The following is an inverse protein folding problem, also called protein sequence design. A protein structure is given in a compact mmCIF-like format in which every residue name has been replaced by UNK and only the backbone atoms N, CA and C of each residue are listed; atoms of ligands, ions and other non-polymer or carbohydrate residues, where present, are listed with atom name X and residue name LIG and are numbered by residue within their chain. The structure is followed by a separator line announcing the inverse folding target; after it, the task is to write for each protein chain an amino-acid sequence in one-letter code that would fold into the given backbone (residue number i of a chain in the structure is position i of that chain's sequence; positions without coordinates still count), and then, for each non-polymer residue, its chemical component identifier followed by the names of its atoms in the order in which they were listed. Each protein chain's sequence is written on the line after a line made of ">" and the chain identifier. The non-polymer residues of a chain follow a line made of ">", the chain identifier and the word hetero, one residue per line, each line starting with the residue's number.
data_IF_228094492162
#
_entry.id   IF_228094492162
#
_cell.length_a   1.000
_cell.length_b   1.000
_cell.length_c   1.000
_cell.angle_alpha   90.00
_cell.angle_beta   90.00
_cell.angle_gamma   90.00
#
_symmetry.space_group_name_H-M   'P 1'
#
loop_
_entity.id
_entity.type
_entity.pdbx_description
1 polymer ?
#
# COMPACT_ATOMS: atom_id res chain seq x y z
N UNK A 1 1.73 -40.56 -38.35
CA UNK A 1 0.75 -40.55 -38.50
C UNK A 1 0.05 -39.12 -38.77
N UNK A 2 -0.52 -38.89 -39.69
CA UNK A 2 -1.45 -37.45 -39.57
C UNK A 2 -2.54 -37.45 -38.69
N UNK A 3 -2.63 -36.61 -37.60
CA UNK A 3 -3.59 -36.42 -37.21
C UNK A 3 -4.93 -35.92 -37.56
N UNK A 4 -5.93 -36.64 -37.58
CA UNK A 4 -7.45 -36.10 -38.41
C UNK A 4 -8.45 -35.61 -37.24
N UNK A 5 -8.56 -34.19 -37.69
CA UNK A 5 -9.63 -33.51 -36.81
C UNK A 5 -10.90 -33.03 -37.44
N UNK A 6 -12.26 -33.92 -37.02
CA UNK A 6 -13.63 -33.38 -37.63
C UNK A 6 -13.68 -31.89 -37.19
N UNK A 7 -14.20 -31.22 -37.99
CA UNK A 7 -14.75 -30.21 -38.02
C UNK A 7 -16.08 -30.79 -38.53
N UNK A 8 -17.41 -30.58 -38.30
CA UNK A 8 -18.68 -31.10 -39.07
C UNK A 8 -18.23 -32.41 -39.65
N UNK A 9 -19.07 -32.39 -41.30
CA UNK A 9 -18.96 -34.09 -41.68
C UNK A 9 -17.68 -33.60 -42.86
N UNK A 10 -16.66 -32.97 -42.60
CA UNK A 10 -15.36 -33.05 -42.95
C UNK A 10 -14.25 -32.67 -42.46
N UNK A 11 -13.72 -34.19 -42.64
CA UNK A 11 -12.77 -34.77 -41.78
C UNK A 11 -11.04 -34.03 -42.78
N UNK A 12 -10.45 -33.16 -42.35
CA UNK A 12 -9.27 -32.37 -43.07
C UNK A 12 -7.92 -32.96 -42.20
N UNK A 13 -7.16 -33.11 -42.97
CA UNK A 13 -5.28 -32.69 -42.91
C UNK A 13 -4.98 -31.80 -41.69
N UNK A 14 -4.56 -32.09 -40.65
CA UNK A 14 -4.20 -31.04 -40.09
C UNK A 14 -2.33 -30.68 -40.53
N UNK A 15 -2.61 -29.39 -40.99
CA UNK A 15 -1.52 -29.01 -41.07
C UNK A 15 -0.26 -29.17 -40.35
N UNK A 16 0.66 -29.30 -41.05
CA UNK A 16 2.16 -29.41 -40.17
C UNK A 16 3.02 -28.01 -39.35
N UNK A 17 2.75 -28.60 -38.24
CA UNK A 17 3.44 -27.12 -37.23
C UNK A 17 1.64 -26.78 -36.07
N UNK A 18 0.32 -27.15 -37.11
CA UNK A 18 -0.51 -26.76 -36.01
C UNK A 18 -0.09 -27.02 -34.38
N UNK A 19 0.32 -28.31 -34.41
CA UNK A 19 0.66 -28.72 -32.74
C UNK A 19 1.65 -27.49 -32.16
N UNK A 20 2.25 -26.97 -33.10
CA UNK A 20 3.12 -25.75 -32.37
C UNK A 20 2.88 -24.41 -31.74
N UNK A 21 1.40 -24.48 -33.06
CA UNK A 21 1.05 -22.44 -32.77
C UNK A 21 -0.47 -23.36 -31.24
N UNK A 22 -1.06 -24.24 -31.44
CA UNK A 22 -1.43 -24.72 -30.31
C UNK A 22 -1.08 -24.21 -29.13
N UNK A 23 0.02 -25.02 -28.85
CA UNK A 23 0.95 -25.01 -27.67
C UNK A 23 1.73 -23.47 -27.73
N UNK A 24 1.83 -22.72 -28.34
CA UNK A 24 2.02 -21.02 -28.12
C UNK A 24 0.90 -20.21 -27.76
N UNK A 25 -0.34 -20.67 -28.09
CA UNK A 25 -1.25 -20.08 -27.76
C UNK A 25 -1.53 -20.10 -26.29
N UNK A 26 -1.61 -22.18 -26.06
CA UNK A 26 -2.01 -22.23 -24.52
C UNK A 26 -0.74 -21.66 -23.40
N UNK A 27 0.73 -21.55 -23.82
CA UNK A 27 2.14 -21.16 -23.16
C UNK A 27 1.63 -19.61 -23.33
N UNK A 28 0.78 -18.41 -24.45
CA UNK A 28 0.52 -17.37 -24.02
C UNK A 28 -0.75 -17.20 -22.89
N UNK A 29 -1.66 -18.17 -23.11
CA UNK A 29 -2.85 -17.75 -22.00
C UNK A 29 -2.26 -18.46 -20.70
N UNK A 30 -1.11 -19.29 -20.15
CA UNK A 30 -0.51 -19.16 -19.09
C UNK A 30 0.19 -18.45 -18.45
N UNK A 31 0.96 -17.37 -19.36
CA UNK A 31 1.53 -16.51 -19.32
C UNK A 31 0.66 -15.10 -18.51
N UNK A 32 -0.61 -15.25 -18.75
CA UNK A 32 -1.61 -14.62 -18.83
C UNK A 32 -1.88 -14.99 -16.94
N UNK A 33 -2.56 -16.19 -17.38
CA UNK A 33 -2.84 -16.90 -15.60
C UNK A 33 -1.77 -16.75 -14.79
N UNK A 34 -0.47 -16.89 -15.19
CA UNK A 34 1.00 -16.66 -13.94
C UNK A 34 0.74 -15.31 -13.42
N UNK A 35 0.65 -14.85 -14.31
CA UNK A 35 0.50 -13.08 -14.15
C UNK A 35 -0.50 -12.81 -13.30
N UNK A 36 -1.85 -12.74 -13.69
CA UNK A 36 -2.86 -12.94 -12.69
C UNK A 36 -2.25 -13.25 -10.94
N UNK A 37 -2.30 -14.28 -11.14
CA UNK A 37 -1.88 -15.02 -9.78
C UNK A 37 -0.44 -14.53 -8.98
N UNK A 38 0.29 -14.42 -9.62
CA UNK A 38 1.51 -12.81 -9.41
C UNK A 38 1.19 -11.98 -8.95
N UNK A 39 0.24 -11.39 -9.24
CA UNK A 39 -0.18 -9.89 -8.88
C UNK A 39 -1.91 -10.51 -7.34
N UNK A 40 -2.25 -10.80 -7.51
CA UNK A 40 -3.11 -11.23 -6.61
C UNK A 40 -2.37 -11.43 -4.96
N UNK A 41 -1.25 -12.71 -5.46
CA UNK A 41 -0.31 -12.93 -4.31
C UNK A 41 0.77 -12.23 -4.05
N UNK A 42 0.85 -10.80 -4.80
CA UNK A 42 1.77 -9.25 -4.53
C UNK A 42 0.63 -8.67 -3.35
N UNK A 43 -0.49 -8.48 -3.90
CA UNK A 43 -1.63 -7.84 -2.80
C UNK A 43 -2.02 -8.55 -1.77
N UNK A 44 -2.33 -9.86 -1.90
CA UNK A 44 -2.40 -10.42 -0.27
C UNK A 44 -1.32 -11.10 0.68
N UNK A 45 0.21 -10.41 0.16
CA UNK A 45 1.12 -10.25 1.05
C UNK A 45 1.45 -8.85 1.51
N UNK A 46 1.23 -7.95 0.97
CA UNK A 46 0.23 -6.68 1.26
C UNK A 46 -0.60 -6.39 2.44
N UNK A 47 -1.52 -6.34 2.42
CA UNK A 47 -2.76 -7.14 3.23
C UNK A 47 -2.27 -7.14 4.41
N UNK A 48 -3.23 -7.03 5.91
CA UNK A 48 -3.04 -7.36 7.19
C UNK A 48 -2.95 -8.78 7.13
N UNK A 49 -1.82 -9.31 8.08
CA UNK A 49 -2.04 -10.96 8.67
C UNK A 49 -1.07 -11.07 9.58
N UNK A 50 -1.98 -12.21 10.32
CA UNK A 50 -0.97 -12.66 11.19
C UNK A 50 0.21 -13.67 10.89
N UNK A 51 1.41 -13.86 11.24
CA UNK A 51 2.64 -13.82 11.00
C UNK A 51 2.75 -15.39 11.88
N UNK A 52 3.01 -16.58 11.34
CA UNK A 52 3.72 -17.10 13.15
C UNK A 52 5.01 -17.57 13.14
N UNK A 53 5.81 -17.18 14.28
CA UNK A 53 7.07 -16.76 14.48
C UNK A 53 7.33 -17.65 15.79
N UNK A 54 8.40 -18.16 16.07
CA UNK A 54 8.63 -18.88 17.00
C UNK A 54 9.95 -18.15 18.01
N UNK A 55 9.14 -17.86 18.54
CA UNK A 55 10.11 -17.22 19.64
C UNK A 55 11.04 -17.90 20.35
N UNK A 56 11.17 -16.63 21.30
CA UNK A 56 13.14 -17.21 22.04
C UNK A 56 12.96 -18.42 22.86
N UNK A 57 11.62 -18.65 23.20
CA UNK A 57 11.36 -20.18 24.03
C UNK A 57 10.90 -21.50 22.96
N UNK A 58 11.74 -21.42 21.72
CA UNK A 58 10.81 -22.29 20.81
C UNK A 58 9.17 -22.47 20.24
N UNK A 59 8.41 -21.61 21.03
CA UNK A 59 6.80 -21.72 21.01
C UNK A 59 6.29 -20.93 20.10
N UNK A 60 5.30 -21.33 18.99
CA UNK A 60 4.56 -20.59 17.88
C UNK A 60 4.19 -19.36 18.62
N UNK A 61 4.23 -18.40 18.21
CA UNK A 61 3.89 -17.11 18.60
C UNK A 61 2.95 -16.22 16.86
N UNK A 62 2.00 -16.26 17.18
CA UNK A 62 1.75 -15.19 16.28
C UNK A 62 1.46 -13.59 16.45
N UNK A 63 2.60 -13.04 15.28
CA UNK A 63 2.34 -11.92 15.33
C UNK A 63 1.72 -11.17 14.19
N UNK A 64 1.31 -9.93 14.29
CA UNK A 64 0.89 -8.73 13.32
C UNK A 64 2.25 -8.67 12.37
N UNK A 65 2.08 -8.54 11.46
CA UNK A 65 2.81 -8.53 10.45
C UNK A 65 2.49 -6.80 10.05
N UNK A 66 3.56 -6.18 9.77
CA UNK A 66 2.99 -4.54 9.36
C UNK A 66 2.61 -4.87 8.01
N UNK A 67 1.07 -3.88 8.12
CA UNK A 67 0.38 -4.17 6.47
C UNK A 67 1.07 -3.10 5.50
N UNK A 68 1.37 -3.24 4.28
CA UNK A 68 1.94 -2.32 3.36
C UNK A 68 1.19 -2.01 2.29
N UNK A 69 -0.04 -2.02 2.61
CA UNK A 69 -1.25 -2.15 1.84
C UNK A 69 -1.80 -0.71 1.17
N UNK A 70 -0.82 0.61 1.46
CA UNK A 70 -0.49 1.99 0.87
C UNK A 70 0.37 1.10 -0.45
N UNK A 71 1.45 0.57 -0.13
CA UNK A 71 2.15 0.47 -1.47
C UNK A 71 1.85 -0.45 -3.03
N UNK A 72 0.63 -0.90 -2.81
CA UNK A 72 0.20 -1.18 -3.82
C UNK A 72 -0.53 -0.62 -4.95
N UNK A 73 -0.54 -0.61 -5.73
CA UNK A 73 -1.09 0.07 -6.92
C UNK A 73 -2.68 0.89 -6.73
N UNK A 74 -3.41 -0.05 -5.97
CA UNK A 74 -4.83 1.16 -5.63
C UNK A 74 -4.31 2.27 -4.67
N UNK A 75 -3.73 1.65 -3.65
CA UNK A 75 -3.05 2.56 -2.12
C UNK A 75 -2.43 3.65 -2.82
N UNK A 76 -1.07 3.64 -3.61
CA UNK A 76 -0.59 4.57 -4.09
C UNK A 76 -1.68 5.33 -5.12
N UNK A 77 -2.54 5.00 -5.58
CA UNK A 77 -3.54 6.15 -6.16
C UNK A 77 -4.05 6.74 -5.44
N UNK A 78 -4.93 6.19 -4.28
CA UNK A 78 -5.79 6.47 -3.30
C UNK A 78 -4.86 7.54 -2.57
N UNK A 79 -3.89 6.84 -2.31
CA UNK A 79 -2.63 8.36 -1.59
C UNK A 79 -2.45 9.47 -2.39
N UNK A 80 -1.99 9.84 -3.86
CA UNK A 80 -2.30 10.77 -4.95
C UNK A 80 -3.28 11.75 -4.65
N UNK A 81 -4.52 10.97 -4.55
CA UNK A 81 -5.93 11.78 -5.07
C UNK A 81 -6.35 12.27 -3.64
N UNK A 82 -5.67 11.41 -2.38
CA UNK A 82 -6.05 11.84 -1.24
C UNK A 82 -5.03 13.14 -0.60
N UNK A 83 -4.25 13.16 -1.17
CA UNK A 83 -3.63 14.28 0.19
C UNK A 83 -3.84 15.77 -0.06
N UNK A 84 -4.23 16.00 -1.63
CA UNK A 84 -4.43 17.40 -1.66
C UNK A 84 -6.07 18.07 -0.68
N UNK A 85 -6.41 16.90 -0.35
CA UNK A 85 -8.02 17.11 0.29
C UNK A 85 -7.75 16.88 1.52
N UNK A 86 -6.69 16.33 2.31
CA UNK A 86 -6.61 15.80 3.92
C UNK A 86 -5.55 17.16 4.20
N UNK A 87 -5.00 17.87 3.15
CA UNK A 87 -3.82 19.06 3.84
C UNK A 87 -4.70 20.23 3.46
N UNK A 88 -5.61 20.28 2.77
CA UNK A 88 -6.53 21.41 2.66
C UNK A 88 -7.18 21.37 4.17
N UNK A 89 -8.36 20.17 4.64
CA UNK A 89 -8.48 19.90 5.86
C UNK A 89 -7.67 20.24 7.21
N UNK A 90 -6.53 20.02 7.18
CA UNK A 90 -5.82 20.26 8.53
C UNK A 90 -5.47 22.06 8.33
N UNK A 91 -4.82 22.42 7.11
CA UNK A 91 -5.01 23.75 7.18
C UNK A 91 -6.09 24.64 7.90
N UNK A 92 -7.15 24.56 7.26
CA UNK A 92 -8.06 24.78 8.04
C UNK A 92 -8.71 25.16 9.75
N UNK A 93 -8.35 23.46 10.13
CA UNK A 93 -8.52 22.90 11.40
C UNK A 93 -7.15 23.73 12.53
N UNK A 94 -5.60 23.95 11.81
CA UNK A 94 -5.12 24.46 11.84
C UNK A 94 -5.00 26.28 12.57
N UNK A 95 -5.66 27.12 11.56
CA UNK A 95 -6.11 28.01 11.82
C UNK A 95 -7.05 28.85 12.11
N UNK A 96 -8.43 27.26 12.42
CA UNK A 96 -9.49 27.29 13.41
C UNK A 96 -9.07 26.69 15.10
N UNK A 97 -7.60 26.54 15.28
CA UNK A 97 -7.02 26.22 16.52
C UNK A 97 -6.61 26.99 17.18
N UNK A 98 -6.01 27.94 16.77
CA UNK A 98 -5.28 29.12 16.56
C UNK A 98 -5.85 30.67 16.54
N UNK A 99 -7.29 30.71 15.95
CA UNK A 99 -8.22 31.78 16.14
C UNK A 99 -8.58 32.51 16.93
N UNK A 100 -7.41 32.47 18.30
CA UNK A 100 -8.07 32.71 19.72
C UNK A 100 -8.99 33.05 20.77
N UNK A 101 -10.10 31.43 20.12
CA UNK A 101 -11.63 30.91 21.02
C UNK A 101 -10.68 30.27 21.79
N UNK A 102 -10.71 29.82 23.26
CA UNK A 102 -11.07 28.90 23.87
C UNK A 102 -11.70 27.68 23.64
N UNK A 103 -10.85 26.65 23.18
CA UNK A 103 -11.04 25.72 22.30
C UNK A 103 -10.36 24.35 23.41
N UNK A 104 -10.92 23.22 23.42
CA UNK A 104 -10.46 21.71 24.01
C UNK A 104 -8.69 20.94 23.45
N UNK A 105 -8.52 21.75 21.84
CA UNK A 105 -7.71 20.96 21.08
C UNK A 105 -6.57 21.59 20.54
N UNK A 106 -6.17 22.46 21.41
CA UNK A 106 -4.71 23.14 21.02
C UNK A 106 -3.53 22.37 21.01
N UNK A 107 -3.60 21.57 21.82
CA UNK A 107 -2.29 20.56 22.04
C UNK A 107 -1.66 19.52 20.23
N UNK A 108 -3.06 19.47 20.33
CA UNK A 108 -3.07 18.58 18.86
C UNK A 108 -1.75 19.65 17.28
N UNK A 109 -2.42 21.07 17.88
CA UNK A 109 -2.07 21.89 16.34
C UNK A 109 -0.87 22.31 17.11
N UNK A 110 -0.51 22.72 18.27
CA UNK A 110 0.80 22.63 18.67
C UNK A 110 2.12 21.14 18.24
N UNK A 111 1.51 20.30 18.38
CA UNK A 111 2.75 19.01 18.08
C UNK A 111 2.79 18.89 16.34
N UNK A 112 1.38 19.33 15.74
CA UNK A 112 1.83 19.76 14.06
C UNK A 112 2.67 20.35 13.53
N UNK A 113 2.75 21.58 14.21
CA UNK A 113 4.03 22.56 14.33
C UNK A 113 5.49 21.44 14.25
N UNK A 114 5.56 20.94 14.96
CA UNK A 114 6.85 20.74 15.26
C UNK A 114 7.13 19.12 13.98
N UNK A 115 5.68 19.10 13.43
CA UNK A 115 6.28 18.23 12.15
C UNK A 115 6.26 18.79 10.89
N UNK A 116 6.44 20.45 10.57
CA UNK A 116 7.32 20.98 9.80
C UNK A 116 8.41 21.78 10.40
N UNK A 117 9.14 21.69 8.63
CA UNK A 117 10.55 22.86 9.29
C UNK A 117 9.92 23.76 9.54
N UNK A 118 10.84 24.61 10.10
CA UNK A 118 10.73 26.14 10.67
C UNK A 118 10.78 27.07 9.39
N UNK A 119 11.00 26.75 8.65
CA UNK A 119 11.47 27.79 7.30
C UNK A 119 9.88 27.59 6.51
N UNK A 120 8.70 26.58 6.60
CA UNK A 120 7.97 26.47 5.93
C UNK A 120 6.67 26.85 6.84
N UNK A 121 6.89 27.03 7.99
CA UNK A 121 5.51 27.68 9.10
C UNK A 121 5.10 28.72 8.38
N UNK A 122 5.67 29.91 8.00
CA UNK A 122 5.43 31.27 7.72
C UNK A 122 4.58 30.71 6.08
N UNK A 123 4.47 29.95 5.17
CA UNK A 123 3.88 29.53 3.96
C UNK A 123 2.41 29.67 3.89
N UNK A 124 1.52 30.52 3.89
CA UNK A 124 0.07 30.56 3.63
C UNK A 124 -0.34 29.12 2.60
N UNK A 125 0.43 28.52 1.99
CA UNK A 125 0.13 27.49 1.23
C UNK A 125 -0.27 26.10 1.95
N UNK A 126 -1.03 25.42 1.69
CA UNK A 126 -1.68 24.05 2.29
C UNK A 126 -0.54 23.29 2.10
N UNK A 127 0.65 23.09 1.08
CA UNK A 127 1.28 22.37 0.85
C UNK A 127 1.86 21.67 1.81
N UNK A 128 2.09 23.00 2.66
CA UNK A 128 3.17 22.55 3.77
C UNK A 128 2.87 21.02 4.73
N UNK A 129 1.26 20.72 5.08
CA UNK A 129 0.81 19.70 5.13
C UNK A 129 0.80 18.21 4.77
N UNK A 130 0.88 18.36 3.23
CA UNK A 130 1.51 17.03 2.60
C UNK A 130 2.03 15.75 2.92
N UNK A 131 2.92 15.98 3.65
CA UNK A 131 3.88 15.04 4.42
C UNK A 131 3.29 14.40 5.34
N UNK A 132 2.57 15.45 6.09
CA UNK A 132 1.57 14.53 7.49
C UNK A 132 0.35 14.14 7.07
N UNK A 133 -0.24 14.87 5.69
CA UNK A 133 -1.36 14.12 5.20
C UNK A 133 -1.12 12.82 4.65
N UNK A 134 0.00 12.89 4.23
CA UNK A 134 0.53 11.44 3.60
C UNK A 134 0.92 10.36 4.01
N UNK A 135 1.41 10.41 5.50
CA UNK A 135 1.22 9.82 7.13
C UNK A 135 0.59 9.19 7.40
N UNK A 136 -0.75 10.50 7.82
CA UNK A 136 -1.64 9.86 8.06
C UNK A 136 -2.77 8.64 7.10
N UNK A 137 -2.72 9.28 6.11
CA UNK A 137 -3.18 8.26 5.18
C UNK A 137 -3.16 7.12 4.66
N UNK A 138 -1.49 7.05 4.86
CA UNK A 138 -0.74 5.68 4.62
C UNK A 138 -1.22 5.10 5.64
N UNK A 139 -1.12 5.89 6.90
CA UNK A 139 -1.26 4.56 8.48
C UNK A 139 -2.86 3.77 8.18
N UNK A 140 -3.64 4.50 7.69
CA UNK A 140 -5.22 4.18 7.24
C UNK A 140 -5.05 3.21 6.46
N UNK A 141 -4.66 3.21 5.31
CA UNK A 141 -4.68 2.84 3.72
C UNK A 141 -4.12 1.42 3.58
N UNK A 142 -2.87 1.59 4.83
CA UNK A 142 -2.37 0.22 4.83
C UNK A 142 -3.35 -0.79 5.77
N UNK A 143 -4.71 -0.40 6.27
CA UNK A 143 -5.49 -0.95 6.93
C UNK A 143 -6.58 -1.19 6.47
N UNK A 144 -6.84 -1.09 5.13
CA UNK A 144 -8.05 -0.58 4.31
C UNK A 144 -9.08 -1.77 3.96
N UNK A 145 -8.42 -2.71 3.39
CA UNK A 145 -9.00 -3.92 3.42
C UNK A 145 -9.63 -4.50 4.50
N UNK A 146 -9.11 -4.94 5.45
CA UNK A 146 -9.33 -5.64 6.58
C UNK A 146 -9.78 -4.90 7.61
N UNK A 147 -9.88 -3.36 7.33
CA UNK A 147 -9.92 -2.70 8.82
C UNK A 147 -9.25 -2.74 10.24
N UNK A 148 -8.82 -1.66 10.72
CA UNK A 148 -8.18 -2.06 12.34
C UNK A 148 -9.09 -0.81 12.83
N UNK A 149 -9.17 -1.19 14.39
CA UNK A 149 -9.34 -0.59 15.62
C UNK A 149 -9.39 0.55 15.11
N UNK A 150 -10.15 1.83 15.75
CA UNK A 150 -10.39 3.15 16.09
C UNK A 150 -8.77 3.35 16.63
N UNK A 151 -8.35 2.90 17.43
CA UNK A 151 -7.11 3.35 18.59
C UNK A 151 -6.11 2.49 18.09
N UNK A 152 -6.23 1.75 17.22
CA UNK A 152 -4.91 0.99 16.76
C UNK A 152 -4.40 2.19 15.39
N UNK A 153 -5.20 3.06 14.75
CA UNK A 153 -4.98 3.41 13.58
C UNK A 153 -4.70 4.70 14.05
N UNK A 154 -5.26 5.43 15.28
CA UNK A 154 -4.56 6.78 16.10
C UNK A 154 -3.47 6.49 16.35
N UNK A 155 -3.12 5.57 17.50
CA UNK A 155 -1.86 5.34 17.66
C UNK A 155 -1.19 4.97 16.62
N UNK A 156 -1.03 4.52 15.74
CA UNK A 156 -0.19 4.24 14.41
C UNK A 156 0.15 5.47 13.71
N UNK A 157 -0.95 5.97 13.66
CA UNK A 157 -0.98 7.86 13.27
C UNK A 157 0.09 8.74 13.96
N UNK A 158 0.10 8.96 15.41
CA UNK A 158 0.74 9.32 16.34
C UNK A 158 1.96 9.06 16.28
N UNK A 159 2.37 7.86 16.81
CA UNK A 159 3.94 7.18 16.71
C UNK A 159 4.53 7.51 15.88
N UNK A 160 3.71 7.64 14.31
CA UNK A 160 4.73 7.83 12.65
C UNK A 160 4.77 9.11 12.90
N UNK A 161 3.88 10.02 13.09
CA UNK A 161 4.34 11.53 13.32
C UNK A 161 5.28 12.17 13.93
N UNK A 162 4.94 11.79 15.36
CA UNK A 162 6.57 11.69 16.20
C UNK A 162 7.75 11.23 15.60
N UNK A 163 7.62 9.90 15.07
CA UNK A 163 9.40 9.96 14.42
C UNK A 163 9.93 10.98 13.15
N UNK A 164 8.32 11.30 12.35
CA UNK A 164 8.68 11.92 11.39
C UNK A 164 9.34 13.74 12.31
N UNK A 165 8.74 14.16 13.46
CA UNK A 165 9.15 15.06 14.05
C UNK A 165 10.58 15.19 14.62
N UNK A 166 10.73 14.00 15.30
CA UNK A 166 12.04 13.51 15.71
C UNK A 166 13.63 13.05 14.47
N UNK A 167 12.99 13.32 13.89
CA UNK A 167 14.01 12.62 12.51
C UNK A 167 14.06 14.25 11.79
N UNK A 168 13.33 15.72 11.82
CA UNK A 168 13.23 16.75 11.30
C UNK A 168 14.12 17.26 12.10
N UNK A 169 13.66 17.14 13.68
CA UNK A 169 14.38 17.84 14.96
C UNK A 169 16.12 17.26 14.45
N UNK A 170 16.29 16.04 14.47
CA UNK A 170 17.61 15.52 14.18
C UNK A 170 18.04 16.54 12.99
N UNK A 171 17.57 16.55 11.89
CA UNK A 171 18.15 17.07 10.46
C UNK A 171 18.59 18.90 10.87
N UNK A 172 17.53 19.33 11.69
CA UNK A 172 17.68 20.90 12.43
C UNK A 172 18.83 21.16 12.56
N UNK A 173 19.40 19.93 13.49
CA UNK A 173 20.19 20.18 14.66
C UNK A 173 21.43 19.70 14.64
N UNK A 174 21.44 18.64 14.27
CA UNK A 174 23.29 17.59 13.10
C UNK A 174 23.02 17.12 12.12
N UNK A 175 22.56 18.39 10.70
CA UNK A 175 22.36 18.04 9.62
C UNK A 175 23.40 17.06 9.13
N UNK A 176 24.54 16.81 9.27
CA UNK A 176 26.24 16.28 8.55
C UNK A 176 25.29 14.51 9.72
N UNK A 177 25.67 14.04 10.78
CA UNK A 177 25.39 13.15 11.04
C UNK A 177 24.20 12.43 10.70
N UNK A 178 22.77 13.39 10.72
CA UNK A 178 21.84 12.93 9.76
C UNK A 178 21.75 12.47 8.01
N UNK A 179 22.89 13.32 7.47
CA UNK A 179 23.00 12.58 6.27
C UNK A 179 23.64 11.70 5.77
N UNK A 180 24.79 11.13 6.92
CA UNK A 180 25.83 10.02 7.10
C UNK A 180 24.73 9.08 7.13
N UNK A 181 24.02 8.92 8.01
CA UNK A 181 23.07 7.68 8.83
C UNK A 181 21.79 7.77 7.73
N UNK A 182 21.58 8.67 7.24
CA UNK A 182 20.28 8.98 5.84
C UNK A 182 21.12 7.72 4.68
N UNK A 183 22.31 8.14 4.74
CA UNK A 183 23.28 7.56 2.96
C UNK A 183 23.59 6.02 3.61
N UNK A 184 23.86 5.91 5.03
CA UNK A 184 24.12 4.41 5.34
C UNK A 184 22.64 3.39 5.11
N UNK A 185 21.66 4.21 5.38
CA UNK A 185 19.81 3.39 5.72
C UNK A 185 19.55 3.57 3.82
N UNK A 186 20.27 4.08 3.29
CA UNK A 186 19.49 3.84 2.05
C UNK A 186 19.21 2.67 1.24
N UNK A 187 20.32 1.56 1.39
CA UNK A 187 19.70 0.15 1.26
C UNK A 187 18.83 -0.86 2.11
N UNK A 188 18.62 -0.34 2.95
CA UNK A 188 17.87 -0.89 4.04
C UNK A 188 16.01 -0.21 3.66
N UNK A 189 14.98 -1.73 3.90
CA UNK A 189 13.37 -0.72 3.76
C UNK A 189 12.73 -1.29 4.89
N UNK A 190 13.91 -1.92 6.21
CA UNK A 190 12.61 -2.10 7.70
C UNK A 190 12.56 -0.71 8.16
N UNK A 191 11.30 -0.35 8.60
CA UNK A 191 10.87 0.83 8.85
C UNK A 191 11.67 0.69 10.43
N UNK A 192 11.48 -0.48 11.35
CA UNK A 192 11.60 -0.66 12.73
C UNK A 192 13.53 -0.35 12.61
N UNK A 193 13.91 -1.33 11.91
CA UNK A 193 15.69 -1.54 11.72
C UNK A 193 15.90 0.97 11.54
N UNK A 194 15.36 1.27 10.83
CA UNK A 194 15.77 2.63 10.36
C UNK A 194 15.99 3.47 11.66
N UNK A 195 14.58 3.46 12.03
CA UNK A 195 14.06 3.98 13.22
C UNK A 195 15.24 3.84 14.92
N UNK A 196 15.77 2.46 14.92
CA UNK A 196 16.66 2.14 16.15
C UNK A 196 17.96 2.60 15.60
N UNK A 197 18.69 2.62 13.86
CA UNK A 197 19.36 3.25 14.13
C UNK A 197 19.33 4.84 14.28
N UNK A 198 18.40 5.60 13.62
CA UNK A 198 18.70 6.95 14.19
C UNK A 198 18.77 7.67 15.31
N UNK A 199 17.64 6.87 16.42
CA UNK A 199 17.74 6.91 17.77
C UNK A 199 19.28 6.81 17.80
N UNK A 200 19.84 5.50 18.10
CA UNK A 200 21.21 5.53 17.83
C UNK A 200 21.84 6.85 17.87
N UNK A 201 22.17 7.09 16.59
CA UNK A 201 22.80 8.21 15.80
C UNK A 201 22.74 9.36 16.70
N UNK A 202 21.32 9.96 16.93
CA UNK A 202 20.82 11.10 18.09
C UNK A 202 21.71 11.12 19.15
N UNK A 203 21.06 9.74 19.77
CA UNK A 203 21.81 9.66 21.33
C UNK A 203 23.63 9.79 21.14
N UNK A 204 23.88 9.71 20.50
CA UNK A 204 25.39 9.59 19.81
C UNK A 204 25.93 11.02 19.41
N UNK A 205 25.33 11.31 19.20
CA UNK A 205 24.99 13.18 19.36
C UNK A 205 24.57 13.80 19.76
N UNK A 206 24.45 13.18 21.16
CA UNK A 206 24.54 14.10 22.77
C UNK A 206 23.13 14.75 22.29
N UNK A 207 21.95 14.24 21.54
CA UNK A 207 20.77 14.96 20.87
C UNK A 207 19.47 14.80 21.89
N UNK A 208 19.26 15.41 22.76
CA UNK A 208 17.91 14.48 23.71
C UNK A 208 16.37 14.79 22.88
N UNK A 209 15.65 14.01 22.73
CA UNK A 209 14.43 14.09 22.47
C UNK A 209 13.36 14.02 23.40
N UNK A 210 12.42 15.09 23.81
CA UNK A 210 11.33 14.88 24.48
C UNK A 210 10.35 13.91 23.91
N UNK A 211 10.20 12.80 24.49
CA UNK A 211 8.90 12.00 24.12
C UNK A 211 7.70 12.66 24.31
N UNK A 212 6.72 12.46 23.33
CA UNK A 212 5.25 13.15 23.59
C UNK A 212 4.45 12.23 24.75
N UNK A 213 4.01 12.83 25.30
CA UNK A 213 2.66 12.00 25.91
C UNK A 213 2.12 10.95 24.92
N UNK A 214 1.90 9.90 26.23
CA UNK A 214 0.84 8.60 24.84
C UNK A 214 -0.74 9.86 24.59
N UNK A 215 -1.35 10.40 25.56
CA UNK A 215 -2.30 10.80 25.48
C UNK A 215 -2.30 12.32 24.45
N UNK A 216 -1.37 12.64 24.26
CA UNK A 216 -1.13 13.52 23.39
C UNK A 216 -1.17 12.85 21.68
N UNK A 217 -0.33 11.80 21.88
CA UNK A 217 -0.42 11.35 20.46
C UNK A 217 -1.64 10.63 20.43
N UNK A 218 -2.42 9.96 20.77
CA UNK A 218 -3.92 9.37 21.23
C UNK A 218 -4.80 11.10 20.15
N UNK A 219 -4.82 11.60 21.01
CA UNK A 219 -5.68 12.96 20.79
C UNK A 219 -5.14 13.86 19.51
N UNK A 220 -3.89 13.78 18.86
CA UNK A 220 -3.51 14.02 17.34
C UNK A 220 -3.63 13.10 16.68
N UNK A 221 -3.83 12.05 16.97
CA UNK A 221 -4.44 10.57 16.28
C UNK A 221 -5.68 10.49 15.53
N UNK A 222 -6.56 10.83 16.70
CA UNK A 222 -7.91 11.14 17.11
C UNK A 222 -8.43 12.36 15.85
N UNK A 223 -7.49 13.77 16.04
CA UNK A 223 -7.76 14.67 15.24
C UNK A 223 -7.79 14.28 13.55
N UNK A 224 -6.14 13.57 13.73
CA UNK A 224 -5.95 13.63 11.72
C UNK A 224 -6.94 12.48 11.34
N UNK A 225 -7.11 11.49 12.07
CA UNK A 225 -8.09 10.33 11.83
C UNK A 225 -9.26 11.02 11.04
N UNK A 226 -10.04 11.82 12.04
CA UNK A 226 -11.37 12.74 11.39
C UNK A 226 -11.33 13.36 10.31
N UNK A 227 -10.33 14.19 10.22
CA UNK A 227 -9.78 14.81 9.07
C UNK A 227 -9.68 14.36 7.60
N UNK A 228 -8.98 12.97 7.87
CA UNK A 228 -8.93 12.15 6.68
C UNK A 228 -10.64 11.94 6.19
N UNK A 229 -11.75 11.49 7.30
CA UNK A 229 -12.49 10.85 7.02
C UNK A 229 -13.30 12.14 6.18
N UNK A 230 -13.17 13.61 7.23
CA UNK A 230 -13.99 14.64 6.56
C UNK A 230 -13.31 14.85 5.06
N UNK A 231 -12.10 14.84 5.19
CA UNK A 231 -11.16 15.72 3.80
C UNK A 231 -11.33 14.70 2.70
N UNK A 232 -11.68 13.72 2.65
CA UNK A 232 -11.59 12.03 1.54
C UNK A 232 -12.78 10.97 1.75
N UNK A 233 -13.89 10.82 2.88
CA UNK A 233 -15.17 10.16 2.15
C UNK A 233 -14.49 8.84 2.16
N UNK A 234 -12.93 8.05 2.15
CA UNK A 234 -12.94 6.97 1.85
C UNK A 234 -12.84 5.67 3.01
N UNK A 235 -12.82 6.27 4.48
CA UNK A 235 -13.27 5.63 5.42
C UNK A 235 -14.40 6.17 6.30
N UNK A 236 -14.93 5.44 6.93
CA UNK A 236 -15.92 5.61 7.87
C UNK A 236 -15.62 4.80 9.48
N UNK A 237 -15.90 5.13 9.93
CA UNK A 237 -15.95 4.68 11.51
C UNK A 237 -16.91 3.85 11.76
N UNK A 238 -17.53 2.69 12.37
CA UNK A 238 -17.96 1.55 12.28
C UNK A 238 -18.03 0.65 13.48
N UNK A 239 -18.99 0.99 14.33
CA UNK A 239 -18.94 0.18 15.84
C UNK A 239 -19.52 -1.19 15.18
N UNK A 240 -18.71 -2.32 15.72
CA UNK A 240 -18.86 -3.34 15.42
C UNK A 240 -19.19 -4.28 17.16
N UNK A 241 -19.72 -5.00 17.14
CA UNK A 241 -20.15 -5.78 18.58
C UNK A 241 -19.84 -7.27 18.59
N UNK A 242 -18.56 -7.15 19.41
CA UNK A 242 -17.72 -8.41 19.55
C UNK A 242 -17.93 -8.76 20.86
N UNK A 243 -18.46 -10.02 20.97
CA UNK A 243 -19.17 -10.57 22.28
C UNK A 243 -19.96 -10.10 23.06
N UNK A 244 -20.35 -10.10 24.16
CA UNK A 244 -21.57 -9.73 24.69
C UNK A 244 -21.74 -8.20 25.36
N UNK A 245 -20.31 -7.78 25.23
CA UNK A 245 -19.82 -6.78 26.33
C UNK A 245 -18.92 -5.47 25.85
N UNK A 246 -17.95 -5.98 24.44
CA UNK A 246 -17.19 -5.33 24.01
C UNK A 246 -17.65 -4.68 22.45
N UNK A 247 -17.64 -3.33 22.47
CA UNK A 247 -18.02 -2.86 20.89
C UNK A 247 -17.30 -1.53 20.23
N UNK A 248 -15.90 -2.29 19.53
CA UNK A 248 -15.05 -1.87 18.97
C UNK A 248 -15.62 -0.62 18.04
N UNK A 249 -14.94 0.25 18.18
CA UNK A 249 -15.14 1.05 16.76
C UNK A 249 -14.00 0.73 16.04
N UNK A 250 -14.58 0.29 14.66
CA UNK A 250 -13.27 -0.14 13.85
C UNK A 250 -13.15 1.11 12.58
N UNK A 251 -12.43 1.77 11.73
CA UNK A 251 -12.18 2.42 10.75
C UNK A 251 -12.30 0.89 9.40
N UNK A 252 -13.44 1.63 8.69
CA UNK A 252 -13.48 0.47 7.56
C UNK A 252 -13.07 1.83 6.46
N UNK A 253 -13.23 1.22 5.15
CA UNK A 253 -13.61 1.43 4.21
C UNK A 253 -14.89 1.82 3.53
N UNK A 254 -15.23 2.94 3.15
CA UNK A 254 -16.72 3.15 2.24
C UNK A 254 -16.95 2.24 1.34
N UNK A 255 -18.24 1.55 0.91
CA UNK A 255 -18.33 0.83 -0.08
C UNK A 255 -18.15 1.23 -1.66
N UNK A 256 -18.45 2.43 -1.68
CA UNK A 256 -17.47 2.87 -2.75
C UNK A 256 -16.00 3.20 -2.80
N UNK A 257 -15.57 3.20 -1.87
CA UNK A 257 -13.99 2.78 -2.12
C UNK A 257 -13.44 1.66 -2.22
N UNK A 258 -14.32 0.73 -1.84
CA UNK A 258 -14.46 -1.36 -1.80
C UNK A 258 -14.33 -1.22 -3.64
N UNK A 259 -15.35 -0.78 -3.85
CA UNK A 259 -15.88 -1.29 -5.21
C UNK A 259 -14.75 -0.96 -6.69
N UNK A 260 -14.46 1.30 -5.79
CA UNK A 260 -13.37 0.98 -6.60
C UNK A 260 -11.77 0.38 -6.68
N UNK A 261 -11.13 -0.07 -5.52
CA UNK A 261 -10.81 -0.72 -4.99
C UNK A 261 -10.73 -2.56 -6.09
N UNK A 262 -11.67 -2.53 -6.09
CA UNK A 262 -11.61 -4.26 -6.72
C UNK A 262 -12.10 -3.66 -8.38
N UNK A 263 -12.47 -2.37 -8.99
CA UNK A 263 -12.69 -2.34 -10.05
C UNK A 263 -11.11 -1.84 -10.96
N UNK A 264 -10.25 -1.55 -9.65
CA UNK A 264 -8.99 -0.95 -9.90
C UNK A 264 -7.99 -2.43 -9.80
N UNK A 265 -8.49 -3.48 -9.04
CA UNK A 265 -7.57 -4.85 -8.87
C UNK A 265 -8.14 -5.30 -10.96
N UNK A 266 -9.21 -5.24 -11.36
CA UNK A 266 -9.61 -6.20 -12.12
C UNK A 266 -9.29 -5.58 -13.16
N UNK A 267 -8.88 -4.11 -13.33
CA UNK A 267 -8.37 -3.89 -14.81
C UNK A 267 -6.63 -3.84 -14.55
N UNK A 268 -6.05 -4.29 -13.13
CA UNK A 268 -4.61 -4.01 -12.99
C UNK A 268 -3.84 -5.54 -13.18
N UNK A 269 -4.97 -6.51 -13.08
CA UNK A 269 -4.50 -8.06 -13.31
C UNK A 269 -3.96 -8.59 -14.76
N UNK A 270 -5.15 -7.60 -15.43
CA UNK A 270 -5.24 -8.27 -17.06
C UNK A 270 -3.96 -7.41 -18.22
N UNK A 271 -3.45 -5.80 -17.20
CA UNK A 271 -2.16 -5.66 -17.54
C UNK A 271 -0.84 -6.21 -17.15
N UNK A 272 -0.58 -7.23 -16.51
CA UNK A 272 1.15 -7.81 -15.55
C UNK A 272 0.70 -9.60 -16.34
N UNK A 273 0.90 -10.23 -17.52
CA UNK A 273 1.61 -10.99 -18.01
C UNK A 273 2.53 -11.20 -17.78
N UNK A 274 3.00 -12.47 -17.27
CA UNK A 274 4.30 -13.09 -17.52
C UNK A 274 5.04 -13.69 -18.64
N UNK A 275 5.53 -12.38 -19.37
CA UNK A 275 5.90 -12.91 -20.47
C UNK A 275 7.59 -13.72 -20.73
N UNK A 276 7.26 -14.23 -21.66
CA UNK A 276 8.21 -15.74 -21.73
C UNK A 276 8.22 -16.34 -23.20
N UNK A 277 9.70 -16.98 -23.30
CA UNK A 277 9.95 -17.21 -24.88
C UNK A 277 8.96 -18.15 -25.68
N UNK A 278 9.02 -17.88 -26.87
CA UNK A 278 7.93 -18.23 -27.37
C UNK A 278 8.97 -19.55 -28.39
N UNK A 279 8.03 -20.47 -28.17
CA UNK A 279 7.86 -21.76 -29.34
C UNK A 279 8.44 -21.48 -30.32
N UNK A 280 7.45 -20.94 -31.33
CA UNK A 280 7.65 -20.48 -33.10
C UNK A 280 8.62 -19.16 -32.81
N UNK A 281 8.26 -18.84 -34.60
CA UNK A 281 8.85 -17.49 -34.84
C UNK A 281 7.80 -16.78 -34.39
N UNK A 282 8.47 -15.32 -33.74
CA UNK A 282 7.31 -14.61 -33.60
C UNK A 282 7.08 -14.04 -34.39
N UNK A 283 5.25 -13.36 -34.17
CA UNK A 283 5.07 -12.59 -35.49
C UNK A 283 5.60 -11.08 -35.91
N UNK A 284 5.74 -10.87 -36.90
CA UNK A 284 6.75 -10.00 -37.92
C UNK A 284 5.99 -8.40 -37.06
N UNK A 285 6.45 -7.80 -37.15
CA UNK A 285 5.86 -6.38 -36.59
C UNK A 285 5.70 -5.59 -38.11
N UNK A 286 3.95 -5.26 -37.68
CA UNK A 286 3.28 -4.63 -38.85
C UNK A 286 3.33 -2.68 -38.23
N UNK A 287 2.92 -2.72 -37.42
CA UNK A 287 3.22 -0.99 -36.81
C UNK A 287 3.72 -1.13 -35.30
N UNK A 288 4.27 -0.63 -34.52
CA UNK A 288 4.53 -0.51 -33.48
C UNK A 288 4.13 -0.53 -32.41
N UNK A 289 2.60 -1.28 -32.47
CA UNK A 289 1.94 -1.94 -31.70
C UNK A 289 1.39 -3.36 -31.67
N UNK A 290 1.76 -3.75 -32.90
CA UNK A 290 1.21 -5.39 -33.47
C UNK A 290 2.66 -6.12 -33.78
N UNK A 291 2.92 -6.71 -33.10
CA UNK A 291 4.31 -7.57 -33.36
C UNK A 291 4.65 -8.75 -32.23
N UNK A 292 5.48 -9.49 -32.27
CA UNK A 292 5.77 -10.31 -31.06
C UNK A 292 4.65 -11.33 -30.67
N UNK A 293 4.20 -11.55 -29.74
CA UNK A 293 3.12 -12.78 -29.64
C UNK A 293 2.01 -13.00 -30.67
N UNK A 294 1.35 -13.81 -30.70
CA UNK A 294 0.60 -14.13 -31.67
C UNK A 294 -0.84 -13.86 -31.14
N UNK A 295 -1.25 -14.15 -29.59
CA UNK A 295 -2.52 -13.32 -28.88
C UNK A 295 -2.14 -12.28 -27.97
N UNK A 296 -2.42 -11.16 -29.05
CA UNK A 296 -2.44 -9.56 -28.42
C UNK A 296 -3.64 -9.38 -27.82
N UNK A 297 -4.07 -10.23 -27.55
CA UNK A 297 -5.57 -10.15 -26.79
C UNK A 297 -5.38 -10.18 -24.99
N UNK A 298 -5.50 -8.93 -24.37
CA UNK A 298 -5.62 -9.21 -23.15
C UNK A 298 -6.94 -9.91 -23.00
N UNK A 299 -7.48 -10.93 -21.96
CA UNK A 299 -8.75 -11.32 -22.34
C UNK A 299 -9.68 -10.65 -21.21
N UNK A 300 -10.46 -9.84 -21.73
CA UNK A 300 -11.25 -9.18 -21.40
C UNK A 300 -12.10 -9.42 -20.11
N UNK A 301 -12.41 -11.11 -20.01
CA UNK A 301 -13.01 -11.57 -18.90
C UNK A 301 -12.06 -12.75 -18.47
N UNK A 302 -11.64 -12.08 -17.21
CA UNK A 302 -10.33 -13.26 -16.78
C UNK A 302 -11.06 -14.08 -15.53
N UNK A 303 -11.30 -15.09 -15.83
CA UNK A 303 -11.88 -16.78 -15.16
C UNK A 303 -11.37 -16.20 -13.50
N UNK A 304 -12.17 -16.56 -12.55
CA UNK A 304 -12.21 -16.04 -11.12
C UNK A 304 -11.00 -17.14 -10.72
N UNK A 305 -10.92 -18.44 -11.54
CA UNK A 305 -10.21 -19.49 -10.96
C UNK A 305 -8.47 -19.32 -10.79
N UNK A 306 -8.50 -18.15 -12.03
CA UNK A 306 -6.91 -18.04 -12.10
C UNK A 306 -6.38 -16.83 -10.64
N UNK A 307 -7.56 -16.78 -9.92
CA UNK A 307 -6.95 -15.89 -8.90
C UNK A 307 -6.09 -16.62 -7.52
N UNK A 308 -6.57 -17.90 -7.22
CA UNK A 308 -5.98 -18.94 -6.15
C UNK A 308 -5.63 -19.95 -6.39
N UNK A 309 -5.61 -20.61 -7.78
CA UNK A 309 -5.30 -21.43 -7.91
C UNK A 309 -3.21 -21.37 -7.46
N UNK A 310 -3.10 -22.07 -6.52
CA UNK A 310 -1.48 -22.28 -6.90
C UNK A 310 -0.91 -23.39 -7.64
N UNK A 311 -0.20 -22.76 -8.73
CA UNK A 311 0.64 -23.39 -9.99
C UNK A 311 0.93 -24.64 -8.97
N UNK A 312 0.28 -26.00 -9.65
CA UNK A 312 1.31 -27.29 -9.62
C UNK A 312 2.43 -26.82 -10.33
N UNK A 313 3.96 -26.86 -8.88
CA UNK A 313 4.98 -26.97 -10.43
C UNK A 313 4.41 -28.46 -11.14
N UNK A 314 4.79 -28.15 -11.95
CA UNK A 314 5.09 -28.67 -13.58
C UNK A 314 6.70 -28.56 -13.89
N UNK A 315 6.93 -29.71 -13.17
CA UNK A 315 8.36 -29.95 -12.86
C UNK A 315 8.76 -30.21 -14.38
N UNK A 316 9.59 -29.05 -14.62
CA UNK A 316 10.29 -28.77 -16.43
C UNK A 316 11.25 -29.52 -15.66
N UNK A 317 11.17 -31.19 -16.16
CA UNK A 317 12.37 -31.62 -16.55
C UNK A 317 12.75 -31.53 -17.91
#
# INVERSE_FOLDING_TARGET
>A
MQKLFEIGSKVKSVARGYEKVEAEKKLEQDMVRRGVYRFHKNINKSKAKKQEKRGKDGKLVLKDKEPTESTTIYGQHLLQEAIEPVSIEIEKYFKDAFNGHSKKYAKSAELLCKCIPIKELENPSHNKWDAISLIALKAVLDSITIGCTQTKATIKIGNSLEDESRLLFFKESDSKTYSKTKHYLKTRNDYRYKKKVYSYAMNKAELEWGDWLKADKVQLGFTLLDLVIRGTGLVKLQRRVEGSERTPIYVECTQKTMDWIEKKKLHSEALKPMRTPMIIKPKEWSNPFDGGYLTHSFPKDIPQNWRNVELESEEIE
#
